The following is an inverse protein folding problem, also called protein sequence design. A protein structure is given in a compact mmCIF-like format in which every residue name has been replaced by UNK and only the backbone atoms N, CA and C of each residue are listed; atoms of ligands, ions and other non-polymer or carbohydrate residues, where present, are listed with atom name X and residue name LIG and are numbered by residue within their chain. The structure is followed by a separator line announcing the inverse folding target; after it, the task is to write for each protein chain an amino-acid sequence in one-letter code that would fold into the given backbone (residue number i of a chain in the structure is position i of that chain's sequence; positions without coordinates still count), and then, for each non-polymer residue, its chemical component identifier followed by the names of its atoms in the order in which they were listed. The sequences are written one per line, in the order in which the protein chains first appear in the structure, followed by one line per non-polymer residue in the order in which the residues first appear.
data_IF_714276435747
#
_entry.id   IF_714276435747
#
_cell.length_a   1.000
_cell.length_b   1.000
_cell.length_c   1.000
_cell.angle_alpha   90.00
_cell.angle_beta   90.00
_cell.angle_gamma   90.00
#
_symmetry.space_group_name_H-M   'P 1'
#
loop_
_entity.id
_entity.type
_entity.pdbx_description
1 polymer ?
#
# COMPACT_ATOMS: atom_id res chain seq x y z
N UNK A 1 1.42 -0.65 20.76
CA UNK A 1 2.06 0.15 19.79
C UNK A 1 2.91 1.29 19.45
N UNK A 2 3.93 1.39 19.41
CA UNK A 2 5.10 3.13 19.88
C UNK A 2 4.27 3.41 18.47
N UNK A 3 4.00 4.46 18.42
CA UNK A 3 3.62 5.73 17.47
C UNK A 3 4.99 6.06 17.13
N UNK A 4 5.58 6.46 16.40
CA UNK A 4 6.68 7.64 16.25
C UNK A 4 6.04 9.32 16.14
N UNK A 5 5.65 9.74 16.56
CA UNK A 5 5.28 11.54 16.12
C UNK A 5 6.75 11.85 15.90
N UNK A 6 7.08 12.11 14.55
CA UNK A 6 8.10 12.40 14.62
C UNK A 6 7.89 14.00 13.49
N UNK A 7 7.95 15.17 14.18
CA UNK A 7 8.01 16.85 13.62
C UNK A 7 8.31 16.67 11.82
N UNK A 8 7.55 16.42 11.28
CA UNK A 8 7.83 16.34 9.84
C UNK A 8 7.28 18.01 9.52
N UNK A 9 7.87 18.71 8.56
CA UNK A 9 7.57 19.60 8.01
C UNK A 9 5.87 19.42 7.52
N UNK A 10 4.73 20.65 8.43
CA UNK A 10 3.81 20.71 7.36
C UNK A 10 3.54 20.74 6.50
N UNK A 11 4.56 21.21 5.32
CA UNK A 11 3.99 21.30 3.93
C UNK A 11 3.96 19.47 3.48
N UNK A 12 4.85 18.74 4.11
CA UNK A 12 4.72 17.53 3.73
C UNK A 12 3.60 16.90 3.79
N UNK A 13 2.66 17.04 5.58
CA UNK A 13 1.23 16.71 6.07
C UNK A 13 0.13 17.23 4.39
N UNK A 14 0.61 18.70 4.13
CA UNK A 14 -0.40 19.58 3.39
C UNK A 14 -0.51 18.84 2.16
N UNK A 15 0.84 18.15 1.55
CA UNK A 15 0.88 17.71 0.43
C UNK A 15 0.09 16.29 0.36
N UNK A 16 0.30 15.59 1.13
CA UNK A 16 -0.14 13.91 1.48
C UNK A 16 -1.88 14.29 1.30
N UNK A 17 -2.13 15.36 2.18
CA UNK A 17 -4.03 15.77 2.53
C UNK A 17 -4.45 16.16 1.65
N UNK A 18 -3.85 17.09 0.40
CA UNK A 18 -4.08 17.64 -0.86
C UNK A 18 -4.16 16.63 -1.84
N UNK A 19 -3.35 15.37 -2.11
CA UNK A 19 -3.13 14.51 -2.76
C UNK A 19 -4.75 13.60 -2.60
N UNK A 20 -4.46 13.23 -1.24
CA UNK A 20 -6.18 12.60 -0.49
C UNK A 20 -7.06 13.57 -0.98
N UNK A 21 -7.50 14.35 -0.72
CA UNK A 21 -8.57 15.17 -1.70
C UNK A 21 -8.80 15.06 -2.97
N UNK A 22 -7.94 14.83 -3.76
CA UNK A 22 -8.06 14.35 -4.72
C UNK A 22 -8.46 12.85 -5.03
N UNK A 23 -7.92 11.76 -4.92
CA UNK A 23 -7.71 10.65 -4.80
C UNK A 23 -8.90 9.78 -4.00
N UNK A 24 -9.07 10.14 -3.09
CA UNK A 24 -9.43 9.56 -1.84
C UNK A 24 -11.06 10.53 -1.05
N UNK A 25 -11.79 10.93 -2.07
CA UNK A 25 -12.89 12.06 -1.68
C UNK A 25 -13.85 11.13 -0.56
N UNK A 26 -14.12 10.52 -0.88
CA UNK A 26 -15.26 9.74 0.16
C UNK A 26 -14.38 9.27 1.42
N UNK A 27 -13.34 9.91 1.79
CA UNK A 27 -12.03 9.30 2.93
C UNK A 27 -13.20 9.88 4.04
N UNK A 28 -13.30 11.19 4.14
CA UNK A 28 -14.48 11.46 5.44
C UNK A 28 -15.62 10.77 5.60
N UNK A 29 -16.80 10.53 4.79
CA UNK A 29 -17.79 9.69 4.82
C UNK A 29 -16.84 7.93 5.55
N UNK A 30 -16.31 7.28 4.64
CA UNK A 30 -15.37 6.30 5.20
C UNK A 30 -15.50 6.86 6.79
N UNK A 31 -15.08 7.67 7.47
CA UNK A 31 -14.45 8.05 8.48
C UNK A 31 -16.01 8.21 9.71
N UNK A 32 -16.86 8.94 8.96
CA UNK A 32 -18.39 8.57 9.96
C UNK A 32 -18.48 7.92 9.68
N UNK A 33 -19.00 6.83 8.75
CA UNK A 33 -19.45 5.42 8.65
C UNK A 33 -18.57 4.20 9.81
N UNK A 34 -17.48 4.48 10.05
CA UNK A 34 -16.23 3.62 10.31
C UNK A 34 -17.31 2.89 11.29
N UNK A 35 -17.96 2.87 12.40
CA UNK A 35 -18.16 2.46 13.42
C UNK A 35 -19.60 1.05 12.80
N UNK A 36 -20.29 1.61 11.99
CA UNK A 36 -20.67 0.84 11.13
C UNK A 36 -20.61 -0.29 10.65
N UNK A 37 -19.55 -0.52 10.01
CA UNK A 37 -18.60 -1.56 8.85
C UNK A 37 -17.72 -2.30 10.08
N UNK A 38 -17.12 -1.45 10.97
CA UNK A 38 -15.63 -1.84 11.08
C UNK A 38 -15.95 -1.90 13.00
N UNK A 39 -17.19 -2.23 13.16
CA UNK A 39 -17.06 -1.96 15.02
C UNK A 39 -16.22 -2.61 15.93
N UNK A 40 -15.10 -3.24 15.13
CA UNK A 40 -14.10 -3.76 16.05
C UNK A 40 -13.02 -3.62 15.75
N UNK A 41 -12.62 -2.56 15.09
CA UNK A 41 -11.49 -1.95 14.81
C UNK A 41 -11.39 -0.27 15.27
N UNK A 42 -10.03 0.21 15.90
CA UNK A 42 -9.86 1.22 16.12
C UNK A 42 -10.22 2.55 14.55
N UNK A 43 -10.39 3.39 14.82
CA UNK A 43 -10.23 4.41 13.51
C UNK A 43 -8.73 4.48 13.15
N UNK A 44 -8.34 4.69 12.26
CA UNK A 44 -6.98 5.02 11.87
C UNK A 44 -7.02 6.44 11.74
N UNK A 45 -5.33 6.71 12.11
CA UNK A 45 -4.89 8.46 11.53
C UNK A 45 -4.36 8.09 10.68
N UNK A 46 -4.07 9.20 9.92
CA UNK A 46 -2.93 9.44 9.11
C UNK A 46 -1.76 10.13 9.63
N UNK A 47 -0.82 8.58 10.59
CA UNK A 47 0.35 8.87 11.28
C UNK A 47 1.60 7.72 10.77
N UNK A 48 2.60 7.79 10.86
CA UNK A 48 4.23 6.44 11.04
C UNK A 48 3.41 5.93 12.07
N UNK A 49 3.78 4.68 11.99
CA UNK A 49 3.63 3.57 12.96
C UNK A 49 5.01 2.76 12.45
N UNK A 50 5.79 2.76 13.88
CA UNK A 50 6.59 1.62 13.67
C UNK A 50 6.65 0.89 14.81
N UNK A 51 6.87 -0.49 14.79
CA UNK A 51 6.48 -1.42 16.14
C UNK A 51 8.32 -1.28 16.48
N UNK A 52 8.65 -0.26 17.44
CA UNK A 52 9.74 -0.08 18.13
C UNK A 52 10.06 -1.67 18.87
N UNK A 53 11.35 -1.89 18.87
CA UNK A 53 11.81 -2.84 19.74
C UNK A 53 11.58 -4.58 19.03
N UNK A 54 11.44 -4.34 17.40
CA UNK A 54 11.57 -5.50 16.93
C UNK A 54 13.08 -6.05 16.81
N UNK A 55 13.24 -7.14 16.30
CA UNK A 55 14.78 -8.04 15.75
C UNK A 55 15.84 -6.82 15.75
N UNK A 56 16.67 -6.61 16.28
CA UNK A 56 17.51 -5.54 16.39
C UNK A 56 18.77 -6.09 15.47
N UNK A 57 18.85 -7.34 15.35
CA UNK A 57 19.85 -7.76 14.52
C UNK A 57 19.53 -8.34 12.95
N UNK A 58 20.59 -8.20 11.68
CA UNK A 58 19.92 -8.88 10.72
C UNK A 58 19.78 -10.34 10.60
N UNK A 59 19.00 -10.77 10.25
CA UNK A 59 18.19 -11.87 10.02
C UNK A 59 18.32 -13.21 8.94
N UNK A 60 18.97 -12.53 8.09
CA UNK A 60 19.75 -12.91 6.50
C UNK A 60 21.03 -12.43 5.65
N UNK A 61 21.35 -13.29 5.26
CA UNK A 61 22.24 -12.52 3.99
C UNK A 61 23.60 -12.58 4.85
N UNK A 62 24.70 -12.33 4.29
CA UNK A 62 26.42 -12.09 4.45
C UNK A 62 26.17 -10.96 5.87
N UNK A 63 25.38 -10.15 6.13
CA UNK A 63 25.49 -9.41 7.40
C UNK A 63 24.94 -10.10 8.50
N UNK A 64 24.13 -11.79 8.68
CA UNK A 64 23.53 -12.15 9.34
C UNK A 64 24.14 -11.90 10.94
N UNK A 65 23.18 -11.57 11.79
CA UNK A 65 24.02 -11.28 13.41
C UNK A 65 24.41 -9.82 13.56
N UNK A 66 24.48 -9.11 12.66
CA UNK A 66 25.07 -7.81 13.25
C UNK A 66 24.06 -6.82 12.94
N UNK A 67 23.79 -5.85 13.96
CA UNK A 67 22.95 -4.59 14.01
C UNK A 67 21.89 -4.01 13.02
N UNK A 68 21.27 -4.50 12.92
CA UNK A 68 20.58 -3.23 11.69
C UNK A 68 20.67 -1.97 12.04
N UNK A 69 21.08 -1.56 10.57
CA UNK A 69 21.28 0.08 10.24
C UNK A 69 20.56 1.12 10.80
N UNK A 70 20.42 2.07 11.76
CA UNK A 70 19.44 3.18 12.45
C UNK A 70 19.24 4.44 10.74
N UNK A 71 20.48 4.48 10.37
CA UNK A 71 20.12 5.68 9.36
C UNK A 71 21.27 4.78 7.62
N UNK A 72 20.55 5.48 6.52
CA UNK A 72 21.17 5.50 5.53
C UNK A 72 22.77 5.48 5.27
N UNK A 73 22.56 6.64 5.91
CA UNK A 73 24.48 6.53 5.94
C UNK A 73 25.21 6.15 6.76
N UNK A 74 24.70 4.86 7.80
CA UNK A 74 25.42 3.86 8.09
C UNK A 74 25.74 2.72 6.84
N UNK A 75 24.85 2.57 5.90
CA UNK A 75 25.21 1.25 5.08
C UNK A 75 25.97 1.46 3.67
N UNK A 76 26.44 0.47 3.05
CA UNK A 76 27.07 0.91 1.81
C UNK A 76 26.02 1.31 0.98
N UNK A 77 26.68 2.15 0.62
CA UNK A 77 26.01 3.06 -0.89
C UNK A 77 25.32 1.97 -1.56
N UNK A 78 25.66 1.18 -1.75
CA UNK A 78 24.89 -0.10 -3.00
C UNK A 78 23.89 -0.80 -2.32
N UNK A 79 24.04 -1.00 -0.93
CA UNK A 79 22.68 -1.19 -0.16
C UNK A 79 21.85 0.06 0.06
N UNK A 80 22.35 1.08 0.68
CA UNK A 80 22.09 2.28 0.56
C UNK A 80 20.91 2.82 -0.43
N UNK A 81 21.06 2.23 -1.82
CA UNK A 81 20.47 2.82 -3.00
C UNK A 81 19.32 1.84 -3.29
N UNK A 82 19.36 0.23 -3.01
CA UNK A 82 18.29 -0.69 -3.02
C UNK A 82 17.69 -0.29 -1.87
N UNK A 83 17.61 -0.17 -0.97
CA UNK A 83 16.95 0.33 0.42
C UNK A 83 15.68 1.61 -0.32
N UNK A 84 16.86 2.84 -0.83
CA UNK A 84 16.24 3.63 -1.35
C UNK A 84 14.82 3.66 -2.33
N UNK A 85 15.31 2.63 -3.45
CA UNK A 85 14.85 2.10 -4.11
C UNK A 85 13.68 0.86 -3.87
N UNK A 86 13.63 0.43 -2.89
CA UNK A 86 12.55 -0.27 -2.50
C UNK A 86 11.42 0.65 -1.45
N UNK A 87 11.74 1.54 -0.65
CA UNK A 87 10.74 2.22 0.01
C UNK A 87 10.32 3.41 -1.75
N UNK A 88 11.07 3.92 -2.37
CA UNK A 88 10.28 5.02 -3.81
C UNK A 88 9.63 3.51 -4.35
N UNK A 89 9.36 1.97 -4.64
CA UNK A 89 8.74 1.79 -5.73
C UNK A 89 7.42 0.99 -4.72
N UNK A 90 7.79 1.37 -2.90
CA UNK A 90 6.70 0.70 -2.41
C UNK A 90 5.50 2.07 -2.42
N UNK A 91 6.13 3.30 -2.01
CA UNK A 91 5.28 4.93 -1.87
C UNK A 91 4.48 4.33 -3.46
N UNK A 92 5.38 4.66 -4.40
CA UNK A 92 4.49 4.35 -5.22
C UNK A 92 3.16 3.29 -5.73
N UNK A 93 3.61 2.52 -5.44
CA UNK A 93 2.40 1.34 -5.23
C UNK A 93 1.24 1.79 -4.57
N UNK A 94 1.65 2.11 -3.73
CA UNK A 94 0.48 2.27 -2.51
C UNK A 94 -0.48 3.65 -3.30
N UNK A 95 0.23 4.65 -3.83
CA UNK A 95 -0.57 6.03 -3.70
C UNK A 95 -1.74 5.35 -5.80
N UNK A 96 -0.40 4.60 -6.64
CA UNK A 96 -1.02 3.97 -7.29
C UNK A 96 -2.38 2.83 -7.61
N UNK A 97 -2.12 1.94 -6.29
CA UNK A 97 -3.37 1.65 -6.15
C UNK A 97 -4.72 2.33 -6.21
N UNK A 98 -4.70 3.23 -4.96
CA UNK A 98 -5.23 4.19 -4.53
C UNK A 98 -6.17 4.63 -6.07
N UNK A 99 -5.14 5.24 -6.36
CA UNK A 99 -5.99 5.60 -8.39
C UNK A 99 -6.07 5.14 -9.29
N UNK A 100 -6.10 3.85 -9.19
CA UNK A 100 -7.09 2.28 -9.55
C UNK A 100 -7.63 2.43 -9.12
N UNK A 101 -8.16 2.15 -8.08
CA UNK A 101 -9.42 1.79 -7.17
C UNK A 101 -10.66 2.35 -6.92
N UNK A 102 -10.04 4.08 -7.37
CA UNK A 102 -11.26 4.92 -7.24
C UNK A 102 -11.72 5.33 -8.82
N UNK A 103 -11.25 4.56 -9.54
CA UNK A 103 -11.93 4.34 -11.05
C UNK A 103 -13.36 3.71 -11.40
N UNK A 104 -13.51 2.48 -9.85
CA UNK A 104 -14.12 1.83 -10.18
C UNK A 104 -15.12 1.66 -8.86
N UNK A 105 -14.66 1.99 -8.28
CA UNK A 105 -15.27 1.95 -6.57
C UNK A 105 -17.40 2.46 -6.32
N UNK A 106 -17.43 3.68 -7.21
CA UNK A 106 -18.74 3.53 -7.31
C UNK A 106 -19.70 2.25 -7.92
N UNK A 107 -19.20 1.70 -8.64
CA UNK A 107 -19.85 0.22 -9.24
C UNK A 107 -20.11 -0.66 -8.35
N UNK A 108 -19.35 -0.90 -7.24
CA UNK A 108 -19.19 -2.15 -6.25
C UNK A 108 -21.15 -2.17 -5.91
N UNK A 109 -21.50 -3.70 -6.32
CA UNK A 109 -22.30 -4.48 -6.33
C UNK A 109 -23.42 -4.20 -5.14
N UNK A 110 -22.50 -4.25 -4.34
CA UNK A 110 -23.41 -4.31 -2.85
C UNK A 110 -22.27 -2.94 -1.84
N UNK A 111 -22.81 -2.24 -1.04
CA UNK A 111 -22.25 -1.29 -0.32
C UNK A 111 -21.43 -1.64 0.95
N UNK A 112 -21.40 -3.04 1.46
CA UNK A 112 -20.12 -3.29 2.45
C UNK A 112 -18.84 -4.11 1.08
N UNK A 113 -18.75 -3.73 0.19
CA UNK A 113 -17.89 -4.18 -1.35
C UNK A 113 -17.27 -2.83 -1.07
N UNK A 114 -18.34 -2.05 -1.64
CA UNK A 114 -17.51 -0.56 -1.55
C UNK A 114 -17.19 0.00 -0.21
N UNK A 115 -17.32 -0.31 0.83
CA UNK A 115 -16.51 0.00 2.32
C UNK A 115 -15.67 -0.78 2.20
N UNK A 116 -15.52 -2.10 2.07
CA UNK A 116 -14.09 -2.71 2.05
C UNK A 116 -13.31 -2.31 1.46
N UNK A 117 -13.54 -1.92 0.13
CA UNK A 117 -12.25 -1.43 -1.13
C UNK A 117 -11.77 0.29 -0.91
N UNK A 118 -13.24 0.73 -0.04
CA UNK A 118 -12.49 1.98 0.73
C UNK A 118 -11.97 2.20 2.25
N UNK A 119 -12.11 1.36 2.70
CA UNK A 119 -11.31 1.21 4.08
C UNK A 119 -9.66 0.85 3.47
N UNK A 120 -9.73 -0.38 2.54
CA UNK A 120 -8.30 -0.93 1.71
C UNK A 120 -7.67 0.36 1.32
N UNK A 121 -8.17 1.34 0.56
CA UNK A 121 -7.87 2.80 -0.02
C UNK A 121 -7.73 3.88 0.83
N UNK A 122 -8.16 3.58 2.04
CA UNK A 122 -7.23 4.84 3.24
C UNK A 122 -6.12 3.96 4.05
N UNK A 123 -6.06 2.88 4.31
CA UNK A 123 -5.05 1.81 4.48
C UNK A 123 -3.63 1.80 3.98
N UNK A 124 -3.94 1.92 2.51
CA UNK A 124 -3.24 1.98 1.21
C UNK A 124 -2.33 3.53 1.40
N UNK A 125 -3.20 4.63 1.92
CA UNK A 125 -2.72 6.22 2.25
C UNK A 125 -1.67 6.17 3.22
N UNK A 126 -1.82 5.55 3.95
CA UNK A 126 -1.36 5.30 5.35
C UNK A 126 -0.04 4.60 4.87
N UNK A 127 -0.05 3.68 4.26
CA UNK A 127 1.11 2.55 3.88
C UNK A 127 2.00 3.82 3.06
N UNK A 128 1.59 4.55 2.03
CA UNK A 128 2.24 5.85 1.24
C UNK A 128 2.82 6.25 2.47
N UNK A 129 1.80 6.87 3.07
CA UNK A 129 2.50 8.02 4.22
C UNK A 129 3.68 7.90 4.87
N UNK A 130 3.79 6.15 5.66
CA UNK A 130 4.37 5.54 6.01
C UNK A 130 6.09 5.21 5.52
N UNK A 131 5.95 5.10 3.93
CA UNK A 131 7.07 5.24 2.88
C UNK A 131 7.57 6.42 2.59
N UNK A 132 6.78 7.99 2.40
CA UNK A 132 7.13 9.05 2.75
C UNK A 132 7.93 9.54 3.75
N UNK A 133 7.61 9.11 4.50
CA UNK A 133 7.59 9.26 6.30
C UNK A 133 9.49 9.29 6.15
N UNK A 134 9.76 7.79 5.69
CA UNK A 134 11.03 7.14 5.65
C UNK A 134 11.69 7.91 4.71
N UNK A 135 11.18 8.28 3.31
CA UNK A 135 11.75 9.36 2.57
C UNK A 135 12.41 10.84 3.24
N UNK A 136 11.80 11.25 4.03
CA UNK A 136 11.27 12.50 4.94
C UNK A 136 12.43 12.84 5.89
N UNK A 137 12.69 11.63 6.80
CA UNK A 137 12.94 11.29 8.15
C UNK A 137 14.83 11.19 8.34
N UNK A 138 15.19 10.61 6.99
CA UNK A 138 16.93 10.05 6.24
C UNK A 138 17.24 10.51 5.90
N UNK A 139 18.73 11.06 5.80
CA UNK A 139 19.38 11.65 4.86
C UNK A 139 20.04 10.67 3.70
N UNK A 140 19.32 10.72 2.41
CA UNK A 140 19.75 10.00 1.48
C UNK A 140 20.96 10.65 0.27
N UNK A 141 22.06 11.93 1.06
CA UNK A 141 22.15 12.43 -0.36
C UNK A 141 23.72 11.44 -0.86
N UNK A 142 24.00 10.39 -0.13
CA UNK A 142 24.96 9.70 -0.45
C UNK A 142 25.08 8.79 -1.54
N UNK A 143 23.32 8.40 -1.91
CA UNK A 143 23.07 7.77 -2.93
C UNK A 143 21.90 8.83 -3.64
N UNK A 144 21.68 9.38 -3.74
CA UNK A 144 20.51 10.37 -3.89
C UNK A 144 20.66 12.10 -4.39
N UNK A 145 20.66 12.64 -5.55
CA UNK A 145 21.08 14.13 -5.95
C UNK A 145 19.32 14.83 -5.32
N UNK A 146 18.54 14.01 -5.46
CA UNK A 146 17.13 14.50 -4.54
C UNK A 146 17.13 14.35 -2.95
N UNK A 147 16.43 15.69 -2.71
CA UNK A 147 16.06 15.94 -1.17
C UNK A 147 14.94 15.00 -0.78
N UNK A 148 14.68 14.77 0.39
CA UNK A 148 13.38 13.92 0.58
C UNK A 148 12.30 14.84 0.12
N UNK A 149 12.21 15.96 -0.02
CA UNK A 149 11.12 16.99 -0.27
C UNK A 149 10.69 16.61 -1.95
N UNK A 150 11.90 16.57 -2.72
CA UNK A 150 11.59 16.34 -3.95
C UNK A 150 11.04 14.73 -4.05
N UNK A 151 11.77 14.16 -4.01
CA UNK A 151 11.17 12.62 -3.84
C UNK A 151 9.58 11.97 -3.55
N UNK A 152 8.89 12.92 -2.55
CA UNK A 152 7.41 13.35 -1.85
C UNK A 152 7.34 13.63 -3.03
N UNK A 153 7.51 14.86 -3.35
CA UNK A 153 6.99 15.48 -4.87
C UNK A 153 6.69 14.87 -5.81
N UNK A 154 7.49 13.73 -6.46
CA UNK A 154 7.98 12.77 -8.00
C UNK A 154 7.06 11.93 -7.14
N UNK A 155 6.55 11.00 -6.48
CA UNK A 155 6.03 10.16 -6.06
C UNK A 155 4.06 10.66 -6.14
N UNK A 156 4.56 11.81 -5.23
CA UNK A 156 2.76 12.33 -5.71
C UNK A 156 2.62 13.11 -6.56
N UNK A 157 2.92 12.84 -7.39
CA UNK A 157 2.94 13.53 -8.72
C UNK A 157 2.94 12.73 -9.93
N UNK A 158 3.05 11.50 -9.64
CA UNK A 158 3.11 10.17 -10.17
C UNK A 158 1.09 9.91 -10.26
N UNK A 159 1.17 9.11 -11.93
CA UNK A 159 -0.37 8.50 -12.15
C UNK A 159 0.00 7.84 -12.85
N UNK A 160 -1.42 7.04 -12.95
CA UNK A 160 -1.50 5.63 -14.10
C UNK A 160 -0.79 5.95 -15.82
N UNK A 161 0.73 5.07 -15.68
CA UNK A 161 1.47 5.28 -16.74
C UNK A 161 2.80 5.92 -16.39
N UNK A 162 2.65 6.15 -15.28
CA UNK A 162 4.03 6.55 -14.72
C UNK A 162 4.99 6.30 -13.32
N UNK A 163 4.18 5.41 -12.78
CA UNK A 163 4.18 4.46 -11.43
C UNK A 163 5.32 3.50 -11.30
N UNK A 164 6.08 3.45 -10.59
CA UNK A 164 7.30 2.61 -10.75
C UNK A 164 7.28 0.92 -11.48
N UNK A 165 6.11 0.47 -10.52
CA UNK A 165 5.50 -1.07 -10.97
C UNK A 165 4.68 -0.94 -11.90
N UNK A 166 4.68 -1.52 -13.03
CA UNK A 166 3.76 -1.85 -14.39
C UNK A 166 2.51 -2.25 -14.19
N UNK A 167 2.35 -3.22 -13.47
CA UNK A 167 0.83 -3.50 -12.34
C UNK A 167 -0.04 -1.75 -12.20
N UNK A 168 0.76 -1.69 -11.73
CA UNK A 168 -0.17 -0.20 -10.75
C UNK A 168 -0.25 1.14 -12.14
N UNK A 169 0.50 0.93 -13.38
CA UNK A 169 -0.09 1.38 -14.55
C UNK A 169 -1.07 1.18 -15.54
N UNK A 170 -1.97 0.42 -14.59
CA UNK A 170 -3.16 -0.60 -15.86
C UNK A 170 -4.38 0.22 -14.98
N UNK A 171 -5.66 0.53 -15.63
CA UNK A 171 -6.68 1.18 -15.39
C UNK A 171 -7.61 -0.11 -15.18
N UNK A 172 -8.29 0.56 -14.28
CA UNK A 172 -9.28 -0.48 -13.98
C UNK A 172 -10.63 -0.38 -14.83
N UNK A 173 -10.90 -1.27 -15.34
CA UNK A 173 -12.10 -1.48 -16.37
C UNK A 173 -13.99 -1.70 -15.54
N UNK A 174 -13.73 -2.27 -14.61
CA UNK A 174 -14.74 -2.93 -13.79
C UNK A 174 -14.63 -3.22 -12.50
N UNK A 175 -15.70 -2.93 -11.36
CA UNK A 175 -15.08 -3.50 -10.10
C UNK A 175 -14.60 -4.79 -9.43
N UNK A 176 -14.99 -5.62 -10.79
CA UNK A 176 -14.61 -7.14 -10.59
C UNK A 176 -12.65 -6.46 -11.17
N UNK A 177 -12.34 -6.06 -11.71
CA UNK A 177 -10.99 -5.23 -11.83
C UNK A 177 -10.61 -5.40 -10.16
N UNK A 178 -11.27 -4.13 -9.28
CA UNK A 178 -10.81 -4.10 -8.63
C UNK A 178 -10.60 -4.98 -7.64
N UNK A 179 -11.31 -5.94 -6.69
CA UNK A 179 -11.47 -6.92 -6.59
C UNK A 179 -11.03 -7.83 -6.56
N UNK A 180 -10.83 -8.38 -8.10
CA UNK A 180 -9.51 -9.16 -8.24
C UNK A 180 -8.15 -8.63 -8.52
N UNK A 181 -7.66 -7.57 -8.76
CA UNK A 181 -6.43 -6.74 -8.18
C UNK A 181 -5.74 -7.37 -6.17
N UNK A 182 -6.89 -7.15 -5.71
CA UNK A 182 -6.70 -7.20 -4.01
C UNK A 182 -6.49 -8.70 -4.50
N UNK A 183 -7.03 -9.75 -5.13
CA UNK A 183 -7.01 -11.05 -4.60
C UNK A 183 -5.54 -11.70 -5.28
N UNK A 184 -4.72 -11.24 -6.19
CA UNK A 184 -3.64 -11.52 -7.00
C UNK A 184 -2.72 -10.41 -6.90
N UNK A 185 -2.83 -9.15 -6.79
CA UNK A 185 -1.69 -8.27 -6.80
C UNK A 185 -1.14 -7.73 -5.10
N UNK A 186 -2.13 -7.62 -4.17
CA UNK A 186 -1.84 -7.34 -2.94
C UNK A 186 -1.51 -9.05 -2.45
N UNK A 187 -1.56 -10.24 -3.26
CA UNK A 187 -0.63 -11.42 -2.63
C UNK A 187 0.55 -11.16 -2.59
N UNK A 188 1.14 -10.63 -4.06
CA UNK A 188 2.34 -10.19 -3.77
C UNK A 188 2.73 -9.49 -3.28
N UNK A 189 2.04 -8.14 -2.78
CA UNK A 189 2.44 -7.00 -1.82
C UNK A 189 2.57 -7.74 -0.63
N UNK A 190 1.83 -8.84 -0.30
CA UNK A 190 2.18 -9.04 1.16
C UNK A 190 3.41 -9.99 1.36
N UNK A 191 3.59 -10.31 0.49
CA UNK A 191 5.54 -11.28 0.44
C UNK A 191 6.51 -10.01 0.37
N UNK A 192 6.07 -9.06 -0.65
CA UNK A 192 7.36 -8.51 -0.56
C UNK A 192 7.09 -7.33 0.89
N UNK A 193 6.01 -7.27 1.47
CA UNK A 193 6.38 -6.58 2.40
C UNK A 193 6.91 -7.33 3.68
N UNK A 194 6.88 -8.84 3.90
CA UNK A 194 7.47 -9.74 4.43
C UNK A 194 8.81 -10.04 4.35
N UNK A 195 9.35 -9.51 3.12
CA UNK A 195 10.92 -9.15 2.56
C UNK A 195 11.00 -8.44 3.36
N UNK A 196 10.48 -7.09 3.31
CA UNK A 196 11.38 -5.83 3.61
C UNK A 196 11.04 -5.97 5.42
N UNK A 197 10.22 -6.40 5.99
CA UNK A 197 10.24 -6.71 7.06
C UNK A 197 11.45 -7.10 7.76
N UNK A 198 12.33 -7.99 7.44
CA UNK A 198 13.92 -8.74 7.47
C UNK A 198 14.37 -7.71 6.97
N UNK A 199 14.31 -6.48 6.31
CA UNK A 199 15.48 -5.44 6.05
C UNK A 199 16.40 -5.12 6.93
N UNK A 200 17.93 -4.92 6.90
CA UNK A 200 19.04 -4.63 7.25
C UNK A 200 18.78 -2.73 7.93
N UNK A 201 17.65 -2.15 6.94
CA UNK A 201 17.30 -0.82 7.56
C UNK A 201 16.14 -0.77 8.19
N UNK A 202 16.84 -0.66 9.65
CA UNK A 202 15.62 -0.62 10.90
C UNK A 202 14.92 0.11 10.48
N UNK A 203 14.50 1.39 9.69
CA UNK A 203 13.24 2.25 10.19
C UNK A 203 12.02 1.22 9.12
N UNK A 204 12.70 0.72 7.81
CA UNK A 204 11.68 0.24 6.98
C UNK A 204 11.45 -1.11 7.90
N UNK A 205 11.96 -1.87 8.06
CA UNK A 205 11.54 -3.40 8.87
C UNK A 205 10.66 -2.87 9.94
N UNK A 206 10.93 -2.02 10.76
CA UNK A 206 9.85 -1.57 11.98
C UNK A 206 8.23 -0.85 11.27
N UNK A 207 8.12 -0.44 10.41
CA UNK A 207 7.38 -0.06 9.61
C UNK A 207 6.35 -1.20 9.17
N UNK A 208 6.83 -2.62 8.58
CA UNK A 208 6.28 -3.55 8.32
C UNK A 208 4.88 -4.10 8.96
N UNK A 209 5.20 -4.45 9.84
CA UNK A 209 4.35 -5.27 11.36
C UNK A 209 2.69 -4.78 10.86
N UNK A 210 2.93 -3.49 11.06
CA UNK A 210 1.08 -3.08 10.85
C UNK A 210 0.76 -3.00 9.25
N UNK A 211 1.74 -2.45 8.72
CA UNK A 211 1.07 -3.09 6.89
C UNK A 211 0.93 -4.20 6.46
N UNK A 212 1.41 -5.58 7.25
CA UNK A 212 1.45 -6.98 7.05
C UNK A 212 0.02 -7.44 7.71
N UNK A 213 -0.12 -6.70 9.11
CA UNK A 213 -1.54 -6.88 9.42
C UNK A 213 -2.98 -6.48 8.64
N UNK A 214 -2.67 -5.26 7.80
CA UNK A 214 -3.74 -4.80 7.11
C UNK A 214 -3.62 -5.52 6.05
N UNK A 215 -2.34 -5.75 4.96
CA UNK A 215 -2.48 -6.34 3.88
C UNK A 215 -3.46 -7.57 4.22
N UNK A 216 -3.31 -8.27 4.99
CA UNK A 216 -4.17 -9.30 5.76
C UNK A 216 -6.11 -8.86 5.25
N UNK A 217 -6.31 -8.13 5.05
CA UNK A 217 -7.53 -7.49 5.24
C UNK A 217 -7.82 -7.44 3.91
N UNK A 218 -7.03 -6.81 3.07
CA UNK A 218 -6.76 -6.17 1.51
C UNK A 218 -6.91 -7.51 0.88
N UNK A 219 -5.97 -8.31 1.06
CA UNK A 219 -6.37 -9.82 0.66
C UNK A 219 -7.40 -10.77 0.96
N UNK A 220 -8.49 -10.67 2.00
CA UNK A 220 -9.73 -10.79 2.17
C UNK A 220 -11.01 -10.29 1.45
N UNK A 221 -10.38 -8.81 1.46
CA UNK A 221 -11.60 -8.08 0.34
C UNK A 221 -11.38 -8.08 -1.00
N UNK A 222 -10.63 -8.98 -1.52
CA UNK A 222 -10.14 -9.86 -2.64
C UNK A 222 -10.85 -11.30 -2.65
N UNK A 223 -10.40 -11.83 -2.12
CA UNK A 223 -11.31 -13.37 -2.15
C UNK A 223 -12.08 -13.63 -1.85
N UNK A 224 -12.89 -12.41 -0.96
CA UNK A 224 -14.08 -13.37 -0.11
C UNK A 224 -15.17 -12.70 -1.20
N UNK A 225 -15.18 -11.66 -1.79
CA UNK A 225 -16.30 -11.28 -2.78
C UNK A 225 -15.90 -12.01 -4.07
N UNK A 226 -14.81 -12.31 -4.76
CA UNK A 226 -14.82 -13.27 -5.84
C UNK A 226 -15.08 -14.75 -5.28
N UNK A 227 -14.99 -15.42 -4.26
CA UNK A 227 -15.58 -16.85 -4.25
C UNK A 227 -17.61 -16.17 -3.82
N UNK A 228 -17.88 -15.65 -3.16
CA UNK A 228 -19.60 -14.97 -3.51
C UNK A 228 -19.86 -14.67 -4.90
N UNK A 229 -18.99 -14.44 -5.74
CA UNK A 229 -19.91 -14.04 -7.46
C UNK A 229 -19.35 -15.43 -7.95
N UNK A 230 -18.57 -16.10 -7.68
CA UNK A 230 -18.73 -17.46 -8.16
C UNK A 230 -20.02 -17.93 -8.13
N UNK A 231 -20.06 -18.23 -6.93
CA UNK A 231 -21.24 -19.20 -6.34
C UNK A 231 -22.65 -18.53 -7.32
N UNK A 232 -22.94 -17.11 -6.89
CA UNK A 232 -24.22 -16.55 -7.64
C UNK A 232 -23.94 -16.40 -8.97
N UNK A 233 -22.84 -16.24 -9.82
CA UNK A 233 -22.97 -16.46 -10.99
C UNK A 233 -23.20 -18.05 -11.40
N UNK A 234 -22.99 -19.01 -10.66
CA UNK A 234 -23.29 -20.47 -10.97
C UNK A 234 -24.64 -20.72 -11.18
N UNK A 235 -25.65 -19.65 -9.93
CA UNK A 235 -26.62 -20.11 -10.22
C UNK A 235 -27.80 -18.72 -10.57
N UNK A 236 -27.31 -17.58 -11.05
CA UNK A 236 -27.50 -16.29 -11.87
C UNK A 236 -26.87 -15.58 -12.32
N UNK A 237 -27.54 -15.62 -13.66
CA UNK A 237 -26.30 -15.06 -15.06
C UNK A 237 -26.30 -13.51 -15.00
N UNK A 238 -27.39 -13.12 -14.15
CA UNK A 238 -27.72 -11.52 -14.12
C UNK A 238 -26.41 -11.21 -13.30
N UNK A 239 -26.50 -11.06 -12.38
CA UNK A 239 -25.21 -10.34 -11.61
C UNK A 239 -24.01 -10.83 -12.24
N UNK A 240 -22.71 -10.58 -11.80
CA UNK A 240 -21.79 -10.63 -12.69
C UNK A 240 -21.27 -12.45 -13.15
N UNK A 241 -20.98 -12.50 -14.15
CA UNK A 241 -20.94 -13.76 -14.87
C UNK A 241 -19.69 -14.35 -14.85
N UNK A 242 -19.50 -15.71 -15.01
CA UNK A 242 -17.72 -16.28 -14.97
C UNK A 242 -17.36 -15.76 -16.18
N UNK A 243 -17.87 -15.30 -17.14
CA UNK A 243 -16.90 -14.51 -17.99
C UNK A 243 -16.56 -13.52 -17.45
N UNK A 244 -17.01 -11.98 -16.83
CA UNK A 244 -16.07 -11.28 -16.12
C UNK A 244 -15.29 -11.57 -15.15
N UNK A 245 -15.27 -12.22 -14.05
CA UNK A 245 -14.16 -13.02 -13.58
C UNK A 245 -13.15 -14.01 -13.91
N UNK A 246 -13.43 -14.44 -15.41
CA UNK A 246 -12.28 -14.89 -16.15
C UNK A 246 -11.28 -13.71 -16.77
N UNK A 247 -12.02 -12.89 -17.15
CA UNK A 247 -11.61 -11.73 -17.94
C UNK A 247 -10.82 -10.78 -16.78
N UNK A 248 -10.94 -10.85 -16.19
CA UNK A 248 -10.31 -9.78 -15.04
C UNK A 248 -9.15 -10.75 -14.32
N UNK A 249 -9.16 -12.12 -14.05
CA UNK A 249 -7.82 -13.30 -13.72
C UNK A 249 -7.01 -13.29 -14.72
N UNK A 250 -7.66 -12.88 -16.12
CA UNK A 250 -6.37 -13.02 -17.41
C UNK A 250 -5.90 -11.92 -17.48
N UNK A 251 -6.52 -11.00 -16.76
CA UNK A 251 -5.93 -9.48 -16.93
C UNK A 251 -4.90 -9.59 -15.99
N UNK A 252 -5.03 -9.71 -14.93
CA UNK A 252 -4.41 -9.57 -13.66
C UNK A 252 -3.22 -11.22 -12.96
N UNK A 253 -3.29 -11.85 -13.32
CA UNK A 253 -2.36 -13.07 -12.85
C UNK A 253 -1.68 -12.66 -13.54
N UNK A 254 -1.21 -12.41 -14.59
CA UNK A 254 0.07 -12.25 -15.81
C UNK A 254 0.86 -10.92 -14.65
N UNK A 255 -0.12 -9.90 -14.44
CA UNK A 255 0.58 -8.71 -14.06
C UNK A 255 1.24 -9.22 -12.26
N UNK A 256 0.78 -10.18 -11.58
CA UNK A 256 0.81 -10.49 -10.11
C UNK A 256 2.58 -11.62 -10.34
N UNK A 257 2.72 -12.04 -11.31
CA UNK A 257 3.71 -12.78 -12.06
C UNK A 257 5.33 -12.01 -12.45
N UNK A 258 5.17 -10.74 -12.95
CA UNK A 258 5.96 -9.68 -13.39
C UNK A 258 6.77 -9.36 -12.34
#
# INVERSE_FOLDING_TARGET
MNMTKTHLPKSFHQAVLKWKDTFLPDYEFLLENWDKYFPKDARFELCAFREMGMCSEIECGDLKGKPKFIRSGDMEATQSSHVLGAIKAQASTEFGSIQQHQLTLARAQEEEEQFWILRMMAEELRHGYQMLHLLMEDDWSAVSDQTGGDMVEEILSMKTGSHILGAFNIDFDSFVDNVTFCALIDRVGKYQLSMQRVSAYKPMAESMPQMLREEAFHLAAGVVPLRRWMEKAAQDSVYITTTDIQKALNKWLPRGLE
#
